data_IF_796044357433
#
_entry.id   IF_796044357433
#
_cell.length_a   1.000
_cell.length_b   1.000
_cell.length_c   1.000
_cell.angle_alpha   90.00
_cell.angle_beta   90.00
_cell.angle_gamma   90.00
#
_symmetry.space_group_name_H-M   'P 1'
#
loop_
_entity.id
_entity.type
_entity.pdbx_description
1 polymer ?
#
# COMPACT_ATOMS: atom_id res chain seq x y z
N UNK A 1 -43.31 -48.08 -29.87
CA UNK A 1 -43.61 -46.44 -29.92
C UNK A 1 -43.21 -45.99 -28.29
N UNK A 2 -42.24 -45.38 -28.15
CA UNK A 2 -42.19 -44.26 -27.07
C UNK A 2 -41.05 -43.11 -27.47
N UNK A 3 -41.51 -42.27 -28.39
CA UNK A 3 -39.92 -41.04 -28.54
C UNK A 3 -39.72 -40.01 -27.88
N UNK A 4 -38.60 -39.97 -27.66
CA UNK A 4 -38.09 -38.48 -27.77
C UNK A 4 -38.62 -37.62 -26.01
N UNK A 5 -37.34 -37.83 -25.53
CA UNK A 5 -37.20 -36.20 -24.75
C UNK A 5 -35.83 -36.58 -23.91
N UNK A 6 -34.71 -36.50 -24.55
CA UNK A 6 -33.41 -35.63 -24.33
C UNK A 6 -32.57 -34.50 -25.05
N UNK A 7 -33.55 -33.63 -24.53
CA UNK A 7 -32.69 -32.29 -25.42
C UNK A 7 -33.11 -31.10 -24.43
N UNK A 8 -33.34 -31.22 -23.27
CA UNK A 8 -33.78 -29.47 -22.48
C UNK A 8 -33.09 -29.57 -21.36
N UNK A 9 -31.99 -30.08 -21.12
CA UNK A 9 -31.07 -29.81 -19.85
C UNK A 9 -29.18 -30.00 -19.59
N UNK A 10 -29.34 -29.05 -20.65
CA UNK A 10 -27.91 -28.48 -20.89
C UNK A 10 -27.20 -27.39 -20.88
N UNK A 11 -28.56 -26.41 -20.77
CA UNK A 11 -28.01 -24.86 -21.64
C UNK A 11 -28.11 -23.93 -20.02
N UNK A 12 -28.98 -24.56 -18.84
CA UNK A 12 -28.86 -23.94 -17.78
C UNK A 12 -27.67 -23.97 -16.84
N UNK A 13 -26.86 -25.13 -16.96
CA UNK A 13 -25.96 -25.30 -15.76
C UNK A 13 -24.49 -23.94 -16.50
N UNK A 14 -24.45 -23.70 -17.88
CA UNK A 14 -23.47 -23.07 -18.15
C UNK A 14 -23.67 -21.24 -18.11
N UNK A 15 -24.45 -20.97 -17.81
CA UNK A 15 -25.00 -19.65 -17.10
C UNK A 15 -24.59 -19.07 -16.16
N UNK A 16 -24.96 -20.23 -14.75
CA UNK A 16 -24.70 -19.80 -13.36
C UNK A 16 -23.18 -19.83 -13.08
N UNK A 17 -22.10 -20.31 -14.03
CA UNK A 17 -21.08 -20.04 -13.62
C UNK A 17 -20.27 -19.11 -14.25
N UNK A 18 -20.87 -18.43 -15.46
CA UNK A 18 -19.94 -17.13 -15.88
C UNK A 18 -20.81 -16.02 -14.81
N UNK A 19 -21.24 -15.78 -13.91
CA UNK A 19 -21.65 -15.34 -12.86
C UNK A 19 -20.83 -15.00 -11.72
N UNK A 20 -19.63 -15.97 -11.42
CA UNK A 20 -18.48 -16.00 -10.41
C UNK A 20 -17.51 -15.70 -11.33
N UNK A 21 -17.43 -14.89 -11.77
CA UNK A 21 -15.66 -14.41 -11.96
C UNK A 21 -15.59 -13.79 -10.74
N UNK A 22 -14.75 -14.33 -9.43
CA UNK A 22 -14.25 -13.88 -8.54
C UNK A 22 -13.61 -12.22 -9.20
N UNK A 23 -14.23 -11.17 -8.81
CA UNK A 23 -13.83 -10.21 -8.53
C UNK A 23 -12.22 -10.26 -8.20
N UNK A 24 -11.18 -10.32 -8.57
CA UNK A 24 -9.82 -10.51 -8.01
C UNK A 24 -9.43 -8.96 -7.31
N UNK A 25 -9.81 -9.12 -6.11
CA UNK A 25 -9.74 -8.15 -5.13
C UNK A 25 -8.62 -8.17 -5.11
N UNK A 26 -7.95 -6.75 -5.70
CA UNK A 26 -6.23 -6.83 -6.07
C UNK A 26 -6.17 -5.20 -5.51
N UNK A 27 -5.42 -5.41 -3.84
CA UNK A 27 -4.77 -4.52 -2.87
C UNK A 27 -3.90 -3.56 -3.49
N UNK A 28 -3.92 -2.42 -3.56
CA UNK A 28 -2.75 -1.49 -3.54
C UNK A 28 -2.14 -1.35 -2.27
N UNK A 29 -0.52 -1.51 -1.91
CA UNK A 29 0.13 -0.77 -0.62
C UNK A 29 1.26 -0.30 -1.37
N UNK A 30 1.96 0.51 -0.42
CA UNK A 30 3.19 1.26 -0.09
C UNK A 30 4.25 -0.04 -0.71
N UNK A 31 5.10 0.49 -1.97
CA UNK A 31 6.18 -0.79 -1.90
C UNK A 31 6.98 -0.21 -1.96
N UNK A 32 7.80 1.32 -2.02
CA UNK A 32 8.59 2.17 -1.57
C UNK A 32 7.88 3.33 -1.04
N UNK A 33 8.71 3.96 -0.14
CA UNK A 33 9.03 4.95 0.56
C UNK A 33 9.37 6.18 -0.20
N UNK A 34 11.37 5.30 -0.35
CA UNK A 34 11.92 6.15 -0.93
C UNK A 34 12.12 6.09 -2.53
N UNK A 35 11.64 6.39 -3.15
CA UNK A 35 11.95 5.94 -4.40
C UNK A 35 12.91 6.87 -5.14
N UNK A 36 14.38 6.38 -5.77
CA UNK A 36 15.24 7.18 -6.33
C UNK A 36 15.16 6.97 -7.84
N UNK A 37 14.81 7.83 -8.44
CA UNK A 37 14.82 8.32 -10.20
C UNK A 37 16.91 7.77 -10.50
N UNK A 38 16.38 6.84 -11.66
CA UNK A 38 17.56 7.01 -12.37
C UNK A 38 17.97 8.41 -12.83
N UNK A 39 16.92 8.87 -14.09
CA UNK A 39 16.98 10.25 -14.45
C UNK A 39 16.04 10.64 -13.74
N UNK A 40 16.14 12.24 -12.74
CA UNK A 40 15.08 12.85 -11.73
C UNK A 40 14.74 13.44 -12.54
N UNK A 41 14.60 14.04 -14.15
CA UNK A 41 14.01 14.98 -15.19
C UNK A 41 13.19 14.12 -15.91
N UNK A 42 12.56 13.03 -15.60
CA UNK A 42 11.89 11.67 -16.18
C UNK A 42 11.38 11.12 -15.08
N UNK A 43 10.40 11.48 -14.42
CA UNK A 43 9.70 10.55 -12.90
C UNK A 43 9.16 9.54 -14.34
N UNK A 44 9.49 7.89 -13.95
CA UNK A 44 9.09 6.62 -14.65
C UNK A 44 9.53 6.01 -13.20
N UNK A 45 7.81 5.21 -12.42
CA UNK A 45 8.01 4.37 -11.42
C UNK A 45 8.21 3.38 -12.16
N UNK A 46 8.75 2.57 -12.91
CA UNK A 46 8.87 1.18 -13.44
C UNK A 46 9.96 0.96 -13.29
N UNK A 47 10.25 -0.15 -12.83
CA UNK A 47 11.53 -0.95 -11.67
C UNK A 47 13.18 -0.73 -12.56
N UNK A 48 12.97 -0.59 -13.92
CA UNK A 48 14.14 -0.33 -14.22
C UNK A 48 14.30 1.25 -14.39
N UNK A 49 13.98 2.24 -13.98
CA UNK A 49 13.83 3.23 -13.87
C UNK A 49 14.10 3.97 -12.91
N UNK A 50 14.56 3.47 -11.81
CA UNK A 50 15.16 4.02 -10.15
C UNK A 50 15.11 2.64 -9.50
N UNK A 51 15.40 3.04 -8.03
CA UNK A 51 15.93 1.93 -6.90
C UNK A 51 14.87 2.31 -5.86
N UNK A 52 14.85 1.42 -5.01
CA UNK A 52 13.91 1.57 -3.69
C UNK A 52 15.35 2.24 -2.86
N UNK A 53 15.03 3.68 -2.10
CA UNK A 53 15.96 3.35 -0.85
C UNK A 53 15.29 3.60 0.79
N UNK A 54 14.36 3.19 1.42
CA UNK A 54 13.51 3.24 1.96
C UNK A 54 11.92 2.41 1.94
N UNK A 55 11.66 1.33 2.95
CA UNK A 55 10.62 0.69 2.70
C UNK A 55 9.61 0.82 4.00
N UNK A 56 8.33 0.08 4.01
CA UNK A 56 7.65 -0.65 4.68
C UNK A 56 8.20 -1.36 5.97
N UNK A 57 8.00 -1.53 7.08
CA UNK A 57 8.23 -2.22 8.25
C UNK A 57 8.43 -3.94 7.57
N UNK A 58 9.18 -4.00 7.96
CA UNK A 58 8.94 -5.52 7.31
C UNK A 58 8.95 -6.03 5.87
N UNK A 59 9.31 -5.52 5.34
CA UNK A 59 8.84 -5.45 3.55
C UNK A 59 9.79 -6.49 3.24
N UNK A 60 9.80 -7.12 2.57
CA UNK A 60 10.60 -8.32 2.27
C UNK A 60 11.07 -7.66 0.86
N UNK A 61 12.60 -7.92 0.93
CA UNK A 61 13.42 -7.30 -0.51
C UNK A 61 13.36 -8.81 -1.22
N UNK A 62 13.47 -8.77 -1.91
CA UNK A 62 13.94 -9.73 -4.25
C UNK A 62 12.86 -9.66 -4.44
N UNK A 63 11.31 -9.22 -3.71
CA UNK A 63 10.39 -9.72 -4.08
C UNK A 63 9.80 -8.81 -5.82
N UNK A 64 9.17 -9.83 -6.93
CA UNK A 64 8.79 -9.37 -7.74
C UNK A 64 7.59 -7.68 -7.51
N UNK A 65 7.88 -6.79 -8.31
CA UNK A 65 6.81 -5.56 -8.13
C UNK A 65 5.32 -6.28 -7.84
N UNK A 66 4.51 -5.65 -7.45
CA UNK A 66 3.33 -5.86 -7.71
C UNK A 66 2.64 -7.07 -7.23
N UNK A 67 3.77 -8.36 -6.39
CA UNK A 67 3.18 -9.16 -6.11
C UNK A 67 2.87 -9.98 -5.05
N UNK A 68 2.81 -9.32 -4.14
CA UNK A 68 2.37 -9.46 -2.32
C UNK A 68 1.02 -9.29 -2.14
N UNK A 69 0.26 -9.31 -3.12
CA UNK A 69 -1.08 -9.50 -2.93
C UNK A 69 -1.66 -11.39 -2.29
N UNK A 70 -1.03 -12.55 -3.09
CA UNK A 70 -1.79 -13.37 -2.48
C UNK A 70 -0.47 -14.01 -1.77
N UNK A 71 0.15 -13.19 -1.02
CA UNK A 71 1.23 -13.63 -0.44
C UNK A 71 0.95 -13.91 1.18
N UNK A 72 1.74 -14.63 1.48
CA UNK A 72 1.27 -15.19 3.31
C UNK A 72 2.58 -14.37 4.28
N UNK A 73 1.91 -13.26 5.50
CA UNK A 73 0.86 -12.60 4.93
C UNK A 73 1.07 -11.80 3.72
N UNK A 74 0.01 -11.05 2.87
CA UNK A 74 -0.19 -10.22 2.12
C UNK A 74 0.56 -8.84 2.31
N UNK A 75 0.35 -7.77 1.62
CA UNK A 75 1.12 -6.40 1.85
C UNK A 75 -0.04 -5.85 1.97
N UNK A 76 -1.72 -5.98 1.93
CA UNK A 76 -2.59 -5.09 2.23
C UNK A 76 -2.83 -5.68 3.31
N UNK A 77 -3.07 -4.37 3.84
CA UNK A 77 -3.65 -4.43 5.20
C UNK A 77 -5.78 -3.53 5.09
N UNK A 78 -6.48 -3.93 5.52
CA UNK A 78 -7.62 -3.18 5.36
C UNK A 78 -8.15 -3.04 6.61
N UNK A 79 -7.80 -1.49 7.08
CA UNK A 79 -8.82 -1.39 8.13
C UNK A 79 -10.42 -1.45 8.34
N UNK A 80 -10.48 -2.01 9.50
CA UNK A 80 -12.20 -1.90 9.71
C UNK A 80 -13.39 -1.03 9.22
N UNK A 81 -13.94 -1.24 8.19
CA UNK A 81 -15.08 -0.86 7.30
C UNK A 81 -15.88 0.21 8.52
N UNK A 82 -16.70 -0.27 9.62
CA UNK A 82 -17.02 0.48 10.39
C UNK A 82 -16.46 1.16 11.45
N UNK A 83 -15.29 1.05 11.06
CA UNK A 83 -14.76 2.28 12.43
C UNK A 83 -13.04 2.01 11.51
N UNK A 84 -13.34 3.07 10.68
CA UNK A 84 -11.63 3.33 10.12
C UNK A 84 -10.71 3.90 10.77
N UNK A 85 -11.42 5.40 11.68
CA UNK A 85 -10.15 5.66 12.38
C UNK A 85 -9.99 5.39 13.99
N UNK A 86 -10.96 4.54 14.27
CA UNK A 86 -10.67 3.79 15.80
C UNK A 86 -9.93 2.47 15.48
N UNK A 87 -9.37 2.19 14.08
CA UNK A 87 -8.42 0.82 13.55
C UNK A 87 -7.40 1.05 13.76
N UNK A 88 -6.05 0.49 13.86
CA UNK A 88 -4.83 0.42 13.90
C UNK A 88 -4.23 1.14 12.70
N UNK A 89 -3.34 2.09 12.55
CA UNK A 89 -3.06 2.55 11.86
C UNK A 89 -1.72 1.52 10.62
N UNK A 90 -1.14 0.33 11.70
CA UNK A 90 -0.54 -0.34 11.23
C UNK A 90 -0.81 -1.67 11.48
N UNK A 91 -0.70 -2.36 10.42
CA UNK A 91 -0.92 -4.24 10.59
C UNK A 91 -0.38 -4.37 11.24
N UNK A 92 -1.55 -5.34 12.38
CA UNK A 92 -0.37 -6.08 13.66
C UNK A 92 -0.36 -7.82 12.82
N UNK A 93 -0.45 -7.96 11.90
CA UNK A 93 -0.29 -9.42 10.99
C UNK A 93 -1.96 -10.34 11.95
N UNK A 94 -2.42 -9.81 12.77
CA UNK A 94 -3.65 -10.87 13.60
C UNK A 94 -5.01 -10.09 12.87
N UNK A 95 -5.53 -11.21 12.44
CA UNK A 95 -7.34 -10.92 11.67
C UNK A 95 -7.93 -10.28 12.48
N UNK A 96 -8.09 -10.15 14.15
CA UNK A 96 -8.73 -9.61 15.01
C UNK A 96 -8.78 -7.79 14.98
N UNK A 97 -7.58 -7.31 14.66
CA UNK A 97 -7.26 -5.98 14.15
C UNK A 97 -7.50 -5.68 13.33
N UNK A 98 -8.26 -6.29 12.02
CA UNK A 98 -8.86 -5.61 10.65
C UNK A 98 -9.39 -6.27 10.12
N UNK A 99 -9.89 -5.91 9.02
CA UNK A 99 -11.12 -6.12 8.30
C UNK A 99 -10.42 -7.47 7.70
N UNK A 100 -9.29 -7.00 7.06
CA UNK A 100 -8.32 -7.67 6.21
C UNK A 100 -6.60 -7.51 6.55
N UNK A 101 -5.69 -8.57 7.16
CA UNK A 101 -4.77 -8.31 8.22
C UNK A 101 -3.87 -8.57 6.92
N UNK A 102 -2.96 -7.59 6.90
CA UNK A 102 -1.39 -7.49 6.10
C UNK A 102 -0.70 -8.21 6.93
N UNK A 103 0.56 -7.93 6.71
CA UNK A 103 1.99 -8.23 7.16
C UNK A 103 2.35 -7.45 8.45
N UNK A 104 2.96 -8.45 9.39
CA UNK A 104 3.00 -7.46 10.42
C UNK A 104 3.57 -6.51 10.46
N UNK A 105 3.25 -5.01 10.22
CA UNK A 105 4.12 -3.72 10.77
C UNK A 105 4.37 -3.37 12.07
N UNK A 106 3.92 -3.98 13.08
CA UNK A 106 4.03 -3.44 14.48
C UNK A 106 5.38 -2.57 14.65
N UNK A 107 5.46 -1.77 15.25
CA UNK A 107 6.84 -1.20 15.73
C UNK A 107 8.12 -1.98 16.31
N UNK A 108 8.84 -2.45 16.00
CA UNK A 108 10.08 -3.18 16.65
C UNK A 108 10.72 -2.18 17.90
N UNK A 109 11.54 -2.89 18.62
CA UNK A 109 12.10 -2.57 19.20
C UNK A 109 13.76 -2.96 19.88
N UNK A 110 14.70 -2.22 19.30
CA UNK A 110 14.65 -0.96 18.84
C UNK A 110 14.11 -1.17 16.67
N UNK A 111 13.58 0.21 16.72
CA UNK A 111 12.92 0.49 15.02
C UNK A 111 13.55 -0.76 14.06
N UNK A 112 15.28 -0.67 14.55
CA UNK A 112 15.91 -0.83 13.58
C UNK A 112 15.58 -2.48 13.11
N UNK A 113 15.02 -3.09 13.98
CA UNK A 113 14.84 -4.51 14.09
C UNK A 113 13.83 -4.69 12.99
N UNK A 114 13.08 -3.94 12.64
CA UNK A 114 11.79 -4.26 11.22
C UNK A 114 12.20 -3.96 9.93
N UNK A 115 13.63 -3.85 9.66
CA UNK A 115 14.43 -3.37 8.73
C UNK A 115 15.92 -4.11 8.79
N UNK A 116 16.63 -4.55 7.69
CA UNK A 116 17.63 -4.82 6.77
C UNK A 116 17.55 -6.50 6.79
N UNK A 117 18.32 -7.08 6.96
CA UNK A 117 18.73 -8.45 6.82
C UNK A 117 17.81 -9.08 5.16
N UNK A 118 16.53 -9.49 5.72
CA UNK A 118 15.58 -10.20 4.58
C UNK A 118 14.41 -9.00 4.41
N UNK A 119 14.76 -8.05 5.42
CA UNK A 119 13.68 -6.53 5.14
C UNK A 119 14.42 -5.44 4.28
N UNK A 120 13.64 -4.50 3.65
CA UNK A 120 13.83 -3.94 3.19
C UNK A 120 14.55 -2.62 4.65
N UNK A 121 15.89 -1.67 4.00
CA UNK A 121 16.33 -0.76 5.03
C UNK A 121 15.27 0.27 5.05
N UNK A 122 15.27 1.00 6.45
CA UNK A 122 14.70 2.15 7.11
C UNK A 122 14.49 3.21 6.07
N UNK A 123 14.00 4.13 6.01
CA UNK A 123 14.17 5.85 5.19
C UNK A 123 14.53 6.57 6.01
N UNK A 124 16.00 7.16 5.37
CA UNK A 124 16.67 8.33 6.24
C UNK A 124 16.37 9.93 4.98
N UNK A 125 15.93 10.59 5.99
CA UNK A 125 15.66 11.97 5.29
C UNK A 125 16.04 12.85 5.89
N UNK A 126 16.42 13.95 5.60
CA UNK A 126 16.48 15.74 6.51
C UNK A 126 14.84 16.45 6.20
N UNK A 127 14.70 17.50 7.09
CA UNK A 127 14.29 18.19 6.64
C UNK A 127 13.77 19.59 5.30
N UNK A 128 12.76 19.41 4.80
CA UNK A 128 13.27 19.54 3.21
C UNK A 128 13.71 18.40 1.96
N UNK A 129 13.83 17.69 2.22
CA UNK A 129 14.12 16.58 1.45
C UNK A 129 12.88 16.37 0.64
N UNK A 130 12.88 15.58 -0.67
CA UNK A 130 12.13 15.12 -1.57
C UNK A 130 12.01 13.31 -1.38
N UNK A 131 10.65 12.90 -0.89
CA UNK A 131 10.65 11.54 -0.61
C UNK A 131 9.54 10.86 -1.86
N UNK A 132 10.01 9.88 -2.48
CA UNK A 132 8.74 9.56 -3.87
C UNK A 132 8.27 8.77 -3.36
N UNK A 133 6.97 8.31 -2.81
CA UNK A 133 6.47 7.09 -2.68
C UNK A 133 5.98 6.27 -3.79
N UNK A 134 6.48 4.73 -3.67
CA UNK A 134 5.54 4.21 -5.29
C UNK A 134 5.14 2.99 -4.67
N UNK A 135 3.77 2.46 -5.76
CA UNK A 135 2.66 1.49 -5.19
C UNK A 135 2.30 1.15 -6.21
N UNK A 136 1.55 -0.33 -6.48
CA UNK A 136 1.28 -1.09 -7.96
C UNK A 136 -0.75 -0.57 -7.75
N UNK A 137 -0.28 -0.14 -8.99
CA UNK A 137 -2.23 0.45 -9.92
C UNK A 137 -2.93 -0.58 -9.01
N UNK A 138 -2.85 -2.01 -8.98
CA UNK A 138 -3.80 -2.58 -9.00
C UNK A 138 -5.09 -2.68 -10.12
N UNK A 139 -6.29 -3.35 -10.00
CA UNK A 139 -7.62 -3.48 -10.84
C UNK A 139 -7.96 -1.50 -10.53
N UNK A 140 -7.33 -0.97 -9.60
CA UNK A 140 -8.02 0.31 -9.24
C UNK A 140 -7.40 1.60 -10.24
N UNK A 141 -6.29 1.56 -10.80
CA UNK A 141 -6.03 2.58 -11.87
C UNK A 141 -6.68 2.09 -13.04
N UNK A 142 -7.65 1.70 -13.42
CA UNK A 142 -8.69 1.65 -14.18
C UNK A 142 -9.66 3.05 -14.82
N UNK A 143 -9.71 3.50 -16.28
CA UNK A 143 -10.34 4.49 -16.48
C UNK A 143 -11.39 5.29 -16.01
N UNK A 144 -12.30 4.20 -15.93
CA UNK A 144 -13.79 4.45 -14.90
C UNK A 144 -13.78 4.29 -13.37
N UNK A 145 -13.00 4.16 -12.81
CA UNK A 145 -12.78 4.12 -11.49
C UNK A 145 -12.31 6.06 -10.70
N UNK A 146 -12.81 5.91 -9.59
CA UNK A 146 -12.67 7.58 -8.85
C UNK A 146 -11.15 7.60 -8.57
N UNK A 147 -10.55 8.28 -8.96
CA UNK A 147 -9.57 8.79 -8.82
C UNK A 147 -9.37 9.46 -7.20
N UNK A 148 -9.35 8.37 -6.02
CA UNK A 148 -9.09 9.23 -4.63
C UNK A 148 -7.80 9.49 -4.25
N UNK A 149 -7.18 10.01 -3.58
CA UNK A 149 -5.68 10.40 -2.80
C UNK A 149 -5.13 9.41 -2.17
N UNK A 150 -4.21 8.97 -2.50
CA UNK A 150 -3.29 8.46 -0.93
C UNK A 150 -3.26 9.35 -0.33
N UNK A 151 -3.04 9.32 1.31
CA UNK A 151 -2.54 10.28 2.23
C UNK A 151 -1.48 9.45 2.27
N UNK A 152 -0.53 10.62 2.79
CA UNK A 152 0.76 10.14 3.33
C UNK A 152 0.42 11.01 5.49
N UNK A 153 0.42 10.24 5.48
CA UNK A 153 -0.07 10.61 7.51
C UNK A 153 1.62 10.54 8.08
N UNK A 154 1.67 11.61 9.05
CA UNK A 154 3.22 11.21 9.73
C UNK A 154 2.98 11.98 10.96
N UNK A 155 3.22 11.06 12.26
CA UNK A 155 2.94 11.46 13.49
C UNK A 155 4.08 12.18 13.56
N UNK A 156 3.59 13.43 14.47
CA UNK A 156 4.60 14.04 15.59
C UNK A 156 4.96 13.76 16.54
N UNK A 157 4.43 12.57 17.33
CA UNK A 157 5.76 11.70 18.28
C UNK A 157 7.14 11.24 17.53
N UNK A 158 7.84 11.65 17.82
CA UNK A 158 9.62 11.45 18.02
C UNK A 158 9.68 10.12 19.09
N UNK A 159 10.77 9.25 18.37
CA UNK A 159 10.52 8.18 18.96
C UNK A 159 9.35 7.43 19.94
N UNK A 160 8.36 7.54 19.62
CA UNK A 160 7.48 7.12 20.43
C UNK A 160 6.91 6.18 19.68
N UNK A 161 5.72 5.20 20.45
CA UNK A 161 4.93 4.14 19.96
C UNK A 161 4.12 4.33 18.62
N UNK A 162 3.27 3.35 18.45
CA UNK A 162 2.36 3.94 17.32
C UNK A 162 1.26 4.34 17.86
N UNK A 163 1.07 5.57 17.36
CA UNK A 163 -0.60 6.21 17.66
C UNK A 163 -1.18 5.91 17.52
N UNK A 164 -2.61 6.44 17.77
CA UNK A 164 -3.94 5.71 17.09
C UNK A 164 -4.49 6.32 15.73
N UNK A 165 -5.18 5.55 14.63
CA UNK A 165 -5.26 6.01 13.52
C UNK A 165 -5.67 7.39 13.31
N UNK A 166 -6.72 7.66 14.70
CA UNK A 166 -7.59 9.01 14.47
C UNK A 166 -6.30 10.46 15.11
N UNK A 167 -5.93 10.22 15.54
CA UNK A 167 -4.64 11.18 15.69
C UNK A 167 -3.84 11.24 14.62
N UNK A 168 -3.24 10.26 13.89
CA UNK A 168 -2.42 10.08 12.71
C UNK A 168 -2.83 11.06 11.57
N UNK A 169 -4.05 10.85 11.54
CA UNK A 169 -5.06 11.60 10.36
C UNK A 169 -5.13 13.17 10.66
N UNK A 170 -4.69 13.76 11.66
CA UNK A 170 -4.57 15.02 11.84
C UNK A 170 -2.96 15.34 11.85
N UNK A 171 -2.47 14.78 10.81
CA UNK A 171 -1.03 14.88 10.28
C UNK A 171 -0.84 14.56 9.30
N UNK A 172 -1.90 14.86 8.28
CA UNK A 172 -1.38 14.08 7.02
C UNK A 172 -1.04 15.17 6.17
N UNK A 173 0.59 15.25 5.49
CA UNK A 173 1.33 16.17 4.94
C UNK A 173 1.40 16.27 3.55
N UNK A 174 0.47 14.71 3.22
CA UNK A 174 0.58 15.35 1.57
C UNK A 174 -0.61 13.73 1.14
N UNK A 175 -1.48 14.96 -0.28
CA UNK A 175 -1.94 14.10 -0.71
C UNK A 175 -1.52 13.89 -2.17
N UNK A 176 -1.42 12.29 -2.59
CA UNK A 176 -1.12 12.33 -3.62
C UNK A 176 -2.01 11.53 -5.05
N UNK A 177 -2.12 12.10 -5.86
CA UNK A 177 -2.83 11.22 -7.00
C UNK A 177 -2.88 9.60 -7.19
N UNK A 178 -3.68 8.68 -6.67
CA UNK A 178 -3.48 7.53 -6.86
C UNK A 178 -3.09 6.84 -7.81
N UNK A 179 -3.65 7.67 -9.49
CA UNK A 179 -3.70 6.89 -10.32
C UNK A 179 -2.59 7.66 -11.02
N UNK A 180 -1.52 8.10 -10.40
CA UNK A 180 -0.15 8.66 -11.12
C UNK A 180 0.58 7.62 -11.36
N UNK A 181 -0.10 6.91 -12.15
CA UNK A 181 0.54 5.40 -13.14
C UNK A 181 1.72 5.55 -14.31
N UNK A 182 2.19 4.87 -14.64
CA UNK A 182 2.68 4.35 -16.20
C UNK A 182 2.03 3.90 -16.69
N UNK A 183 2.05 4.34 -18.33
CA UNK A 183 1.29 3.42 -19.06
C UNK A 183 1.86 1.92 -19.09
N UNK A 184 0.69 1.32 -19.40
CA UNK A 184 0.80 -0.33 -18.96
C UNK A 184 -0.01 -1.06 -19.49
N UNK A 185 -0.25 -2.79 -20.40
CA UNK A 185 -1.29 -3.02 -20.65
C UNK A 185 -1.79 -3.94 -19.77
N UNK A 186 -0.93 -4.38 -18.62
CA UNK A 186 -1.82 -5.19 -17.27
C UNK A 186 -1.70 -3.78 -15.87
N UNK A 187 -2.93 -3.37 -16.00
CA UNK A 187 -3.75 -2.64 -14.96
C UNK A 187 -2.99 -2.77 -13.44
N UNK A 188 -3.04 -3.85 -13.11
CA UNK A 188 -2.71 -4.72 -11.77
C UNK A 188 -0.97 -4.09 -11.48
N UNK A 189 -0.42 -4.74 -12.65
CA UNK A 189 1.10 -4.60 -12.09
C UNK A 189 1.57 -2.94 -12.74
N UNK A 190 0.84 -1.72 -12.98
CA UNK A 190 1.65 -0.68 -13.04
C UNK A 190 2.01 0.38 -12.10
N UNK A 191 3.25 0.53 -12.02
CA UNK A 191 4.42 1.53 -11.43
C UNK A 191 3.36 2.79 -10.97
N UNK A 192 2.73 3.37 -10.21
CA UNK A 192 2.31 4.26 -9.56
C UNK A 192 3.26 4.80 -8.46
N UNK A 193 2.93 6.58 -8.21
CA UNK A 193 3.69 7.16 -7.20
C UNK A 193 3.64 8.53 -7.24
N UNK A 194 4.15 9.03 -6.38
CA UNK A 194 3.72 10.63 -5.72
C UNK A 194 5.05 10.86 -5.12
N UNK A 195 5.58 12.18 -4.92
CA UNK A 195 6.35 12.84 -4.28
C UNK A 195 5.79 14.07 -3.06
N UNK A 196 6.46 13.88 -1.85
CA UNK A 196 6.08 14.92 -1.07
C UNK A 196 7.25 15.34 -0.49
N UNK A 197 7.40 16.74 0.25
CA UNK A 197 7.87 17.20 1.20
C UNK A 197 8.38 17.28 2.49
N UNK A 198 9.63 16.59 3.53
CA UNK A 198 9.56 16.13 4.77
C UNK A 198 9.43 17.36 5.44
N UNK A 199 8.38 17.62 6.01
CA UNK A 199 7.77 18.70 6.96
C UNK A 199 9.05 19.05 8.09
N UNK A 200 8.52 20.20 8.07
CA UNK A 200 9.77 20.59 9.59
C UNK A 200 9.28 20.11 10.68
N UNK A 201 10.47 19.04 11.39
CA UNK A 201 10.43 17.86 13.02
C UNK A 201 11.90 18.12 13.42
N UNK A 202 11.68 17.87 14.16
CA UNK A 202 12.80 17.67 15.41
C UNK A 202 14.00 16.97 14.75
N UNK A 203 14.92 16.08 14.90
CA UNK A 203 16.02 14.92 14.27
C UNK A 203 15.30 13.90 15.66
N UNK A 204 14.90 12.67 14.84
CA UNK A 204 14.74 11.56 15.42
C UNK A 204 13.26 10.42 14.32
N UNK A 205 13.09 9.42 14.87
CA UNK A 205 12.17 8.57 14.36
C UNK A 205 10.99 8.85 14.32
N UNK A 206 9.98 8.60 13.11
CA UNK A 206 8.59 9.11 13.42
C UNK A 206 8.08 8.12 12.60
N UNK A 207 6.66 7.86 12.88
CA UNK A 207 5.60 7.25 11.89
C UNK A 207 4.90 7.55 10.58
N UNK A 208 5.66 7.31 9.76
CA UNK A 208 5.01 7.26 8.43
C UNK A 208 3.56 6.18 8.15
N UNK A 209 2.73 7.25 7.68
CA UNK A 209 1.25 5.69 7.14
C UNK A 209 1.35 6.30 5.51
N UNK A 210 1.23 5.42 4.55
CA UNK A 210 0.78 5.40 3.38
C UNK A 210 -0.77 4.93 3.56
N UNK A 211 -1.98 5.75 3.22
CA UNK A 211 -3.17 5.33 3.60
C UNK A 211 -4.13 5.79 1.82
N UNK A 212 -4.39 4.49 1.94
CA UNK A 212 -5.56 4.76 0.63
C UNK A 212 -7.16 4.96 0.50
N UNK A 213 -8.15 5.17 0.37
CA UNK A 213 -8.98 4.26 0.00
C UNK A 213 -10.16 3.93 -1.18
N UNK A 214 -9.96 2.53 -1.28
CA UNK A 214 -10.78 1.83 -2.57
C UNK A 214 -12.00 2.45 -2.59
N UNK A 215 -12.99 1.44 -2.09
CA UNK A 215 -13.97 2.31 -1.99
C UNK A 215 -14.41 2.96 -0.88
N UNK A 216 -16.12 3.67 -0.77
CA UNK A 216 -16.64 4.23 0.67
C UNK A 216 -16.25 3.56 1.93
N UNK A 217 -15.08 4.08 2.88
CA UNK A 217 -14.66 3.35 4.32
C UNK A 217 -14.44 2.02 4.24
N UNK A 218 -13.40 1.89 2.71
CA UNK A 218 -12.54 0.80 2.22
C UNK A 218 -11.14 1.55 2.60
N UNK A 219 -10.51 1.03 4.16
CA UNK A 219 -9.22 1.64 3.69
C UNK A 219 -8.10 1.07 3.73
N UNK A 220 -6.78 1.02 2.93
CA UNK A 220 -6.09 0.40 2.94
C UNK A 220 -4.40 1.21 3.14
N UNK A 221 -3.82 0.38 4.27
CA UNK A 221 -2.59 1.31 4.65
C UNK A 221 -1.04 0.38 4.69
N UNK A 222 -0.04 1.04 4.82
CA UNK A 222 1.28 0.54 4.99
C UNK A 222 1.97 1.56 5.81
N UNK A 223 2.51 0.82 6.73
CA UNK A 223 3.42 1.63 7.56
C UNK A 223 5.12 1.54 7.74
N UNK A 224 5.75 2.70 7.83
CA UNK A 224 7.01 2.67 7.95
C UNK A 224 7.59 3.60 9.02
N UNK A 225 8.87 3.28 9.80
CA UNK A 225 9.87 4.11 10.05
C UNK A 225 10.55 5.20 9.38
N UNK A 226 10.07 6.78 9.64
CA UNK A 226 11.18 7.36 8.88
C UNK A 226 12.18 8.13 10.28
N UNK A 227 13.87 8.17 9.67
CA UNK A 227 14.23 9.02 10.41
C UNK A 227 14.53 10.19 9.72
N UNK A 228 14.21 11.57 10.32
CA UNK A 228 14.90 12.56 10.04
C UNK A 228 15.71 12.80 10.74
N UNK A 229 16.88 13.68 10.39
CA UNK A 229 17.89 14.21 10.65
C UNK A 229 19.48 14.32 10.30
N UNK A 230 20.08 14.30 10.20
CA UNK A 230 21.79 14.66 10.00
C UNK A 230 21.53 13.03 9.43
N UNK A 231 22.24 12.68 8.20
CA UNK A 231 22.93 11.71 7.85
C UNK A 231 24.32 11.52 8.01
#
# INVERSE_FOLDING_TARGET
MLKTTFSFLLVATLAVILSYTPEAEAHSWMDCLDWKFKNPKKRDWNDGAGSCNGFARRFPTGKKFASLDDASPSRHHQQFRNNPTGSFPCSTGKKKDAQEAGADETRANPPSKAYGGSYGRMTVAKVGDTLCVRWPAKNHAKKNEPNNNVQINLSKVRNGADIKQSELLKNTIALLPFKNCMAGKNEDTRACGGCFKVPTRASGIYLLQWRWMLNKNEWYTSCADIQIGSK
#
